data_IF_404546591955
#
_entry.id   IF_404546591955
#
_cell.length_a   1.000
_cell.length_b   1.000
_cell.length_c   1.000
_cell.angle_alpha   90.00
_cell.angle_beta   90.00
_cell.angle_gamma   90.00
#
_symmetry.space_group_name_H-M   'P 1'
#
loop_
_entity.id
_entity.type
_entity.pdbx_description
1 polymer ?
#
# COMPACT_ATOMS: atom_id res chain seq x y z
N UNK A 1 -72.87 11.33 -19.19
CA UNK A 1 -72.81 11.44 -17.92
C UNK A 1 -71.41 10.76 -17.76
N UNK A 2 -69.66 11.00 -18.32
CA UNK A 2 -68.90 10.39 -18.57
C UNK A 2 -68.20 10.92 -17.46
N UNK A 3 -67.82 9.83 -16.21
CA UNK A 3 -66.61 10.21 -15.65
C UNK A 3 -64.94 9.29 -16.14
N UNK A 4 -64.48 10.43 -15.87
CA UNK A 4 -63.07 10.02 -16.72
C UNK A 4 -62.27 10.12 -15.27
N UNK A 5 -61.36 8.85 -15.35
CA UNK A 5 -60.41 8.68 -14.01
C UNK A 5 -59.19 8.76 -14.84
N UNK A 6 -58.28 9.39 -14.07
CA UNK A 6 -57.27 9.74 -14.67
C UNK A 6 -56.31 9.19 -13.51
N UNK A 7 -55.51 7.90 -13.86
CA UNK A 7 -54.25 7.28 -13.44
C UNK A 7 -53.28 8.03 -13.38
N UNK A 8 -52.35 8.11 -12.05
CA UNK A 8 -51.31 9.68 -12.05
C UNK A 8 -50.50 8.22 -11.84
N UNK A 9 -49.42 7.81 -12.58
CA UNK A 9 -48.11 6.71 -12.56
C UNK A 9 -47.03 7.48 -11.65
N UNK A 10 -47.19 7.38 -10.33
CA UNK A 10 -46.15 8.08 -10.11
C UNK A 10 -44.43 6.79 -10.36
N UNK A 11 -43.98 7.37 -11.55
CA UNK A 11 -42.73 6.64 -11.91
C UNK A 11 -41.95 6.81 -10.40
N UNK A 12 -41.97 5.65 -9.71
CA UNK A 12 -40.85 6.16 -8.08
C UNK A 12 -39.31 5.75 -8.72
N UNK A 13 -38.26 6.53 -9.00
CA UNK A 13 -36.44 6.41 -9.47
C UNK A 13 -36.06 6.14 -8.32
N UNK A 14 -35.92 5.16 -7.97
CA UNK A 14 -34.94 4.09 -7.46
C UNK A 14 -33.57 4.96 -7.44
N UNK A 15 -33.36 5.74 -7.20
CA UNK A 15 -31.52 6.25 -6.92
C UNK A 15 -30.85 5.16 -5.91
N UNK A 16 -30.41 4.21 -6.88
CA UNK A 16 -29.57 2.92 -6.40
C UNK A 16 -28.10 4.04 -6.23
N UNK A 17 -27.97 4.81 -4.83
CA UNK A 17 -26.65 5.75 -4.47
C UNK A 17 -25.64 4.12 -4.38
N UNK A 18 -24.52 3.99 -5.46
CA UNK A 18 -24.08 3.14 -5.40
C UNK A 18 -23.02 3.98 -4.03
N UNK A 19 -23.02 3.49 -2.85
CA UNK A 19 -22.28 3.80 -2.00
C UNK A 19 -21.06 3.47 -2.43
N UNK A 20 -20.01 4.53 -2.74
CA UNK A 20 -18.56 3.31 -2.77
C UNK A 20 -18.20 3.30 -0.85
N UNK A 21 -17.79 1.95 -0.66
CA UNK A 21 -17.72 1.68 0.54
C UNK A 21 -16.22 2.04 0.78
N UNK A 22 -15.76 3.00 1.22
CA UNK A 22 -14.57 3.32 1.49
C UNK A 22 -13.72 2.27 2.45
N UNK A 23 -12.88 1.46 1.55
CA UNK A 23 -12.13 0.41 2.54
C UNK A 23 -11.27 0.96 3.97
N UNK A 24 -11.82 0.31 5.02
CA UNK A 24 -11.36 0.60 5.88
C UNK A 24 -10.42 0.05 6.99
N UNK A 25 -9.23 0.82 7.22
CA UNK A 25 -7.88 0.45 7.49
C UNK A 25 -8.32 -0.37 8.99
N UNK A 26 -7.75 -1.08 9.64
CA UNK A 26 -7.45 -1.88 10.93
C UNK A 26 -8.21 -1.17 11.46
N UNK A 27 -9.21 -1.28 12.51
CA UNK A 27 -10.54 -0.65 12.89
C UNK A 27 -10.55 -0.81 14.64
N UNK A 28 -10.76 0.00 15.83
CA UNK A 28 -10.98 0.11 16.60
C UNK A 28 -11.36 -1.50 17.21
N UNK A 29 -10.98 -1.78 18.94
CA UNK A 29 -11.33 -3.24 19.29
C UNK A 29 -10.77 -4.17 18.99
N UNK A 30 -10.05 -4.50 17.77
CA UNK A 30 -9.17 -5.77 17.29
C UNK A 30 -7.27 -6.14 18.20
N UNK A 31 -7.15 -7.37 17.77
CA UNK A 31 -5.84 -7.58 17.95
C UNK A 31 -5.12 -6.77 17.02
N UNK A 32 -4.05 -6.04 17.50
CA UNK A 32 -3.51 -5.51 16.41
C UNK A 32 -2.28 -7.01 15.78
N UNK A 33 -2.56 -6.85 14.53
CA UNK A 33 -1.60 -7.96 14.18
C UNK A 33 -0.28 -8.05 14.22
N UNK A 34 0.21 -9.02 14.54
CA UNK A 34 1.79 -9.45 14.60
C UNK A 34 2.48 -9.11 13.28
N UNK A 35 3.30 -7.53 13.68
CA UNK A 35 4.46 -7.31 12.75
C UNK A 35 5.80 -7.79 12.92
N UNK A 36 6.71 -8.23 11.84
CA UNK A 36 7.94 -8.52 12.35
C UNK A 36 8.44 -7.16 11.42
N UNK A 37 9.77 -7.02 12.10
CA UNK A 37 10.72 -6.26 11.79
C UNK A 37 12.33 -6.79 11.24
N UNK A 38 12.68 -6.76 9.98
CA UNK A 38 13.98 -7.13 10.05
C UNK A 38 15.42 -6.32 10.10
N UNK A 39 14.79 -4.82 10.84
CA UNK A 39 15.64 -3.82 10.85
C UNK A 39 16.84 -4.38 11.93
N UNK A 40 17.92 -3.29 11.80
CA UNK A 40 19.11 -3.19 13.25
C UNK A 40 18.68 -2.06 13.83
N UNK A 41 17.83 -1.67 14.69
CA UNK A 41 17.97 -0.44 15.15
C UNK A 41 19.26 0.13 16.11
N UNK A 42 19.33 1.34 16.17
CA UNK A 42 21.01 1.39 17.27
C UNK A 42 20.49 1.27 18.91
N UNK A 43 21.52 1.65 19.57
CA UNK A 43 21.41 1.39 20.94
C UNK A 43 20.02 1.93 21.62
N UNK A 44 20.41 3.53 21.20
CA UNK A 44 19.43 4.24 21.81
C UNK A 44 17.93 4.02 21.21
N UNK A 45 17.73 3.63 20.25
CA UNK A 45 16.05 3.43 19.56
C UNK A 45 15.85 1.81 20.29
N UNK A 46 16.86 0.96 20.22
CA UNK A 46 16.47 -0.68 21.49
C UNK A 46 16.31 -0.27 22.61
N UNK A 47 17.36 0.70 23.46
CA UNK A 47 17.00 1.07 24.87
C UNK A 47 15.48 2.10 25.26
N UNK A 48 15.06 2.86 24.03
CA UNK A 48 13.90 3.27 24.11
C UNK A 48 12.69 2.81 23.94
N UNK A 49 12.56 1.60 22.70
CA UNK A 49 11.52 0.43 23.06
C UNK A 49 11.77 -0.70 23.59
N UNK A 50 12.84 -1.03 24.25
CA UNK A 50 12.98 -1.92 25.84
C UNK A 50 13.39 -3.29 24.88
N UNK A 51 13.66 -3.26 23.55
CA UNK A 51 14.37 -4.40 22.86
C UNK A 51 15.62 -5.13 22.88
N UNK A 52 15.90 -6.34 23.36
CA UNK A 52 17.16 -6.78 23.87
C UNK A 52 18.07 -7.24 22.39
N UNK A 53 16.83 -7.21 21.24
CA UNK A 53 17.50 -8.45 20.45
C UNK A 53 18.41 -7.14 19.43
N UNK A 54 19.59 -7.76 18.60
CA UNK A 54 19.84 -6.85 17.77
C UNK A 54 19.47 -6.69 16.41
N UNK A 55 18.64 -7.68 16.25
CA UNK A 55 18.36 -8.16 14.75
C UNK A 55 16.86 -8.57 14.93
N UNK A 56 15.64 -8.96 14.22
CA UNK A 56 14.23 -9.48 13.99
C UNK A 56 14.08 -9.25 15.04
N UNK A 57 12.95 -8.40 14.70
CA UNK A 57 12.12 -8.54 16.28
C UNK A 57 10.51 -8.15 15.87
N UNK A 58 9.67 -8.14 17.11
CA UNK A 58 7.87 -8.79 16.72
C UNK A 58 7.79 -7.14 17.39
N UNK A 59 6.37 -6.89 16.87
CA UNK A 59 5.81 -5.92 17.11
C UNK A 59 5.27 -5.94 18.84
N UNK A 60 5.13 -6.92 19.55
CA UNK A 60 4.96 -7.38 20.76
C UNK A 60 6.03 -6.96 21.63
N UNK A 61 7.12 -7.09 21.02
CA UNK A 61 8.73 -6.90 22.04
C UNK A 61 8.78 -5.29 22.61
N UNK A 62 8.03 -4.80 22.37
CA UNK A 62 8.07 -3.09 22.32
C UNK A 62 7.61 -3.31 23.75
N UNK A 63 8.24 -2.32 24.66
CA UNK A 63 7.56 -2.50 26.08
C UNK A 63 7.03 -0.66 26.32
N UNK A 64 5.81 -1.16 26.47
CA UNK A 64 4.60 -0.02 26.70
C UNK A 64 3.65 -0.46 26.68
N UNK A 65 2.68 0.54 27.61
CA UNK A 65 1.36 0.14 28.17
C UNK A 65 0.88 0.39 26.93
N UNK A 66 1.10 1.59 26.02
CA UNK A 66 0.94 2.16 24.91
C UNK A 66 1.94 2.13 23.63
N UNK A 67 1.41 1.91 22.39
CA UNK A 67 2.72 2.09 21.41
C UNK A 67 1.39 3.36 20.30
N UNK A 68 1.89 4.31 20.65
CA UNK A 68 1.28 5.15 19.14
C UNK A 68 2.53 4.52 17.88
N UNK A 69 1.30 4.12 16.64
CA UNK A 69 2.41 3.66 15.62
C UNK A 69 1.74 4.65 14.10
N UNK A 70 2.37 5.19 13.40
CA UNK A 70 2.72 5.93 12.18
C UNK A 70 3.07 4.96 11.49
N UNK A 71 1.84 4.70 10.84
CA UNK A 71 2.25 4.20 9.10
C UNK A 71 2.37 5.77 8.05
N UNK A 72 3.65 5.67 7.69
CA UNK A 72 4.41 7.30 7.12
C UNK A 72 4.72 6.79 5.36
N UNK A 73 5.04 7.84 4.44
CA UNK A 73 5.99 7.59 4.08
C UNK A 73 7.40 8.83 3.74
N UNK A 74 8.33 8.54 3.48
CA UNK A 74 9.06 9.43 3.64
C UNK A 74 8.87 10.59 2.32
N UNK A 75 8.12 9.76 1.32
CA UNK A 75 7.37 10.99 -0.12
C UNK A 75 6.07 11.50 -0.42
N UNK A 76 5.46 11.19 1.32
CA UNK A 76 4.31 11.32 1.26
C UNK A 76 4.20 12.87 1.80
N UNK A 77 3.82 13.96 1.07
CA UNK A 77 3.67 15.64 1.69
C UNK A 77 3.07 15.36 2.98
N UNK A 78 1.58 15.00 3.28
CA UNK A 78 1.03 15.00 4.44
C UNK A 78 1.54 14.20 5.40
N UNK A 79 2.42 13.60 5.19
CA UNK A 79 3.04 12.80 5.92
C UNK A 79 4.46 13.70 6.99
N UNK A 80 5.01 14.31 6.04
CA UNK A 80 6.00 14.94 5.82
C UNK A 80 5.78 16.86 6.82
N UNK A 81 4.59 16.96 6.50
CA UNK A 81 3.73 18.12 7.17
C UNK A 81 3.13 17.18 8.74
N UNK A 82 2.68 16.23 8.79
CA UNK A 82 2.74 15.63 10.38
C UNK A 82 3.61 15.45 11.21
N UNK A 83 4.97 15.21 10.61
CA UNK A 83 6.68 14.93 11.55
C UNK A 83 7.02 16.08 12.26
N UNK A 84 6.61 17.65 12.22
CA UNK A 84 6.84 18.21 13.15
C UNK A 84 5.94 18.38 14.58
N UNK A 85 4.51 18.09 14.18
CA UNK A 85 3.35 17.87 15.08
C UNK A 85 3.91 16.85 15.75
N UNK A 86 4.20 15.57 15.29
CA UNK A 86 4.64 13.81 16.06
C UNK A 86 6.06 14.22 16.79
N UNK A 87 6.98 15.23 16.11
CA UNK A 87 8.07 15.22 17.14
C UNK A 87 7.60 15.60 18.22
N UNK A 88 6.71 17.05 18.03
CA UNK A 88 6.37 18.21 19.47
C UNK A 88 5.41 16.67 20.57
N UNK A 89 4.61 16.18 19.88
CA UNK A 89 3.85 14.74 20.67
C UNK A 89 5.10 14.09 21.20
N UNK A 90 5.96 13.60 20.62
CA UNK A 90 7.14 12.98 21.47
C UNK A 90 7.76 13.86 22.53
N UNK A 91 7.74 15.08 22.51
CA UNK A 91 8.43 15.74 23.49
C UNK A 91 7.60 16.12 24.52
N UNK A 92 6.47 16.32 24.03
CA UNK A 92 4.82 16.26 25.61
C UNK A 92 5.25 14.73 25.81
N UNK A 93 4.99 13.74 25.72
CA UNK A 93 4.97 12.19 26.23
C UNK A 93 6.39 12.40 27.19
N UNK A 94 7.79 12.64 26.70
CA UNK A 94 8.71 12.56 27.19
C UNK A 94 9.24 13.73 28.33
N UNK A 95 8.44 14.46 28.67
CA UNK A 95 8.15 15.37 29.70
C UNK A 95 6.97 15.40 31.02
N UNK A 96 6.17 14.35 30.21
CA UNK A 96 4.88 14.20 31.25
C UNK A 96 5.66 13.41 31.74
N UNK A 97 5.65 13.00 32.88
CA UNK A 97 5.63 11.69 34.74
C UNK A 97 4.73 10.62 34.19
N UNK A 98 3.68 11.23 34.16
CA UNK A 98 2.71 10.02 34.08
C UNK A 98 2.65 9.10 32.81
N UNK A 99 3.59 9.75 31.76
CA UNK A 99 3.66 9.12 30.36
C UNK A 99 4.54 8.04 29.92
N UNK A 100 5.47 8.95 30.59
CA UNK A 100 7.40 8.78 30.02
C UNK A 100 7.47 7.36 30.74
N UNK A 101 7.98 6.37 29.94
CA UNK A 101 8.20 5.10 29.34
C UNK A 101 7.30 4.00 29.75
N UNK A 102 5.99 4.36 29.80
CA UNK A 102 4.48 3.66 29.46
C UNK A 102 3.72 4.42 27.98
N UNK A 103 4.53 5.07 27.31
CA UNK A 103 3.91 4.94 25.93
C UNK A 103 5.12 5.29 25.06
N UNK A 104 5.34 4.33 24.17
CA UNK A 104 6.30 4.81 22.91
C UNK A 104 5.32 4.84 21.60
N UNK A 105 6.33 5.64 21.21
CA UNK A 105 6.07 6.20 19.50
C UNK A 105 6.84 5.04 18.35
N UNK A 106 6.36 4.73 17.60
CA UNK A 106 6.99 4.22 16.27
C UNK A 106 6.25 4.16 14.86
N UNK A 107 7.00 5.16 13.83
CA UNK A 107 6.83 5.00 12.75
C UNK A 107 7.39 3.81 11.86
N UNK A 108 6.19 3.48 10.50
CA UNK A 108 6.64 2.62 9.42
C UNK A 108 6.49 3.11 8.53
N UNK A 109 7.60 3.36 7.68
CA UNK A 109 7.63 3.96 6.63
C UNK A 109 7.40 3.25 5.53
N UNK A 110 5.84 2.93 4.98
CA UNK A 110 5.63 2.06 3.87
C UNK A 110 6.35 2.63 2.61
N UNK A 111 6.81 1.46 1.64
CA UNK A 111 7.82 1.68 0.49
C UNK A 111 8.85 2.10 0.58
N UNK A 112 9.69 2.29 2.25
CA UNK A 112 10.71 3.12 2.09
C UNK A 112 11.62 2.00 2.55
N UNK A 113 13.49 2.65 2.31
CA UNK A 113 14.40 0.99 2.94
C UNK A 113 14.86 1.92 3.77
N UNK A 114 15.82 1.83 4.45
CA UNK A 114 16.44 1.72 5.76
C UNK A 114 17.49 3.51 5.65
N UNK A 115 18.26 3.80 4.15
CA UNK A 115 18.60 4.79 4.11
C UNK A 115 17.66 6.13 3.78
N UNK A 116 16.35 5.71 3.33
CA UNK A 116 15.54 6.99 2.50
C UNK A 116 15.08 6.95 4.14
N UNK A 117 14.61 6.40 4.92
CA UNK A 117 14.06 5.97 6.66
C UNK A 117 15.07 7.01 7.21
N UNK A 118 16.69 6.84 7.57
CA UNK A 118 17.85 7.66 7.96
C UNK A 118 17.71 8.92 7.49
N UNK A 119 17.78 9.07 5.92
CA UNK A 119 17.80 10.42 6.03
C UNK A 119 16.16 11.74 6.03
N UNK A 120 15.43 10.38 5.93
CA UNK A 120 14.52 11.37 6.64
C UNK A 120 14.13 11.73 8.42
N UNK A 121 14.88 11.19 9.03
CA UNK A 121 14.92 11.32 10.37
C UNK A 121 16.13 12.08 11.03
N UNK A 122 17.24 12.60 9.49
CA UNK A 122 18.39 13.61 9.78
C UNK A 122 17.55 14.85 9.56
N UNK A 123 16.78 14.39 8.64
CA UNK A 123 16.24 15.94 7.81
C UNK A 123 15.29 16.82 8.67
N UNK A 124 13.91 16.02 9.30
CA UNK A 124 12.78 16.56 9.92
C UNK A 124 13.43 15.92 11.39
N UNK A 125 14.76 15.88 11.91
CA UNK A 125 14.85 16.15 13.30
C UNK A 125 14.07 14.58 14.30
N UNK A 126 13.93 13.74 13.23
CA UNK A 126 12.63 12.59 14.50
C UNK A 126 13.35 11.67 15.15
N UNK A 127 13.03 11.94 16.65
CA UNK A 127 13.63 11.60 18.11
C UNK A 127 12.93 10.31 18.20
N UNK A 128 11.92 9.67 17.11
CA UNK A 128 11.53 8.13 18.05
C UNK A 128 11.79 7.20 16.85
N UNK A 129 12.05 5.88 16.98
CA UNK A 129 11.93 5.10 16.39
C UNK A 129 11.06 4.96 14.47
N UNK A 130 11.90 5.08 13.27
CA UNK A 130 11.18 4.87 12.40
C UNK A 130 11.63 3.65 12.00
N UNK A 131 10.77 2.29 11.16
CA UNK A 131 10.99 1.38 10.48
C UNK A 131 10.63 1.50 9.42
N UNK A 132 11.86 0.70 8.53
CA UNK A 132 11.42 0.70 6.76
C UNK A 132 10.23 -0.65 6.32
N UNK A 133 9.53 -0.37 5.94
CA UNK A 133 8.36 -1.28 5.24
C UNK A 133 8.82 -1.38 3.83
N UNK A 134 9.75 -1.54 3.06
CA UNK A 134 10.31 -1.51 1.38
C UNK A 134 9.17 -1.85 0.85
N UNK A 135 8.99 -3.24 1.32
CA UNK A 135 7.75 -4.32 0.25
C UNK A 135 6.39 -4.24 0.73
N UNK A 136 6.32 -2.97 1.60
CA UNK A 136 4.74 -3.18 2.31
C UNK A 136 3.92 -3.84 3.06
N UNK A 137 4.99 -4.95 3.74
CA UNK A 137 4.40 -6.29 4.46
C UNK A 137 3.71 -6.01 5.32
N UNK A 138 4.44 -4.99 6.78
CA UNK A 138 3.70 -4.01 7.36
C UNK A 138 2.06 -3.45 6.62
N UNK A 139 2.69 -2.89 6.00
CA UNK A 139 1.46 -1.61 5.74
C UNK A 139 0.19 -2.95 5.05
N UNK A 140 0.46 -4.06 4.18
CA UNK A 140 -0.34 -4.69 3.98
C UNK A 140 -1.48 -5.47 5.22
N UNK A 141 -0.58 -5.91 5.78
CA UNK A 141 -1.34 -6.30 7.04
C UNK A 141 -2.14 -5.78 8.07
N UNK A 142 -1.78 -4.42 7.95
CA UNK A 142 -2.99 -3.37 9.01
C UNK A 142 -4.02 -3.38 7.76
N UNK A 143 -3.99 -3.25 6.77
CA UNK A 143 -5.08 -3.41 5.59
C UNK A 143 -5.05 -2.24 4.38
N UNK A 144 -3.66 -1.62 3.92
CA UNK A 144 -3.18 -1.09 3.21
C UNK A 144 -3.64 0.42 3.32
N UNK A 145 -3.46 1.01 4.34
CA UNK A 145 -4.16 2.33 4.98
C UNK A 145 -3.67 3.83 3.99
N UNK A 146 -4.05 4.69 4.03
CA UNK A 146 -3.56 5.83 3.13
C UNK A 146 -3.00 6.29 4.40
N UNK A 147 -1.96 7.02 4.06
CA UNK A 147 -0.28 7.77 4.80
C UNK A 147 -1.03 9.25 5.09
N UNK A 148 -0.91 9.81 6.24
CA UNK A 148 -0.54 9.24 7.64
C UNK A 148 -1.66 8.42 7.82
N UNK A 149 -1.23 7.52 8.75
CA UNK A 149 -2.38 6.76 8.98
C UNK A 149 -2.13 6.25 10.91
N UNK A 150 -2.35 6.90 11.84
CA UNK A 150 -1.99 6.64 13.48
C UNK A 150 -3.08 5.75 13.78
N UNK A 151 -2.01 4.82 14.84
CA UNK A 151 -2.80 3.62 15.54
C UNK A 151 -2.56 3.71 16.90
N UNK A 152 -3.29 4.25 17.72
CA UNK A 152 -2.79 3.85 19.26
C UNK A 152 -3.56 2.37 19.59
N UNK A 153 -2.36 1.27 20.25
CA UNK A 153 -2.33 0.07 20.57
C UNK A 153 -2.10 -0.14 21.78
N UNK A 154 -2.69 -0.78 22.36
CA UNK A 154 -2.59 -0.56 23.75
C UNK A 154 -2.48 -1.80 24.65
N UNK A 155 -1.90 -2.53 25.55
CA UNK A 155 -1.47 -4.01 26.07
C UNK A 155 -2.81 -3.84 26.96
N UNK A 156 -3.02 -5.13 27.04
CA UNK A 156 -4.22 -5.89 27.72
C UNK A 156 -3.62 -6.04 29.13
N UNK A 157 -4.05 -6.97 30.14
CA UNK A 157 -3.72 -7.72 30.82
C UNK A 157 -2.96 -8.52 30.85
N UNK A 158 -3.38 -9.23 29.71
CA UNK A 158 -2.43 -10.60 29.23
C UNK A 158 -1.51 -10.76 28.39
N UNK A 159 -0.89 -8.75 27.82
CA UNK A 159 0.32 -8.85 27.41
C UNK A 159 -0.71 -8.99 25.74
N UNK A 160 -1.39 -9.08 25.41
CA UNK A 160 -2.12 -9.01 23.88
C UNK A 160 -2.43 -7.63 23.75
N UNK A 161 -1.66 -7.18 22.27
CA UNK A 161 -1.73 -5.94 21.78
C UNK A 161 -3.60 -5.66 21.67
N UNK A 162 -3.75 -4.67 21.36
CA UNK A 162 -5.26 -4.46 20.97
C UNK A 162 -5.49 -2.99 20.46
N UNK A 163 -5.81 -2.62 19.39
CA UNK A 163 -6.59 -1.35 18.93
C UNK A 163 -7.37 -0.65 19.67
N UNK A 164 -6.94 0.16 19.70
CA UNK A 164 -8.17 1.42 20.54
C UNK A 164 -8.67 2.32 19.83
N UNK A 165 -8.12 2.89 19.12
CA UNK A 165 -8.79 4.24 17.98
C UNK A 165 -7.06 4.47 16.82
N UNK A 166 -8.05 4.70 16.12
CA UNK A 166 -6.98 4.92 14.71
C UNK A 166 -7.59 6.58 14.34
N UNK A 167 -6.36 6.93 13.38
CA UNK A 167 -7.04 8.34 12.70
C UNK A 167 -5.95 8.03 11.10
N UNK A 168 -7.04 8.54 10.46
CA UNK A 168 -6.68 8.65 8.92
C UNK A 168 -6.53 10.06 8.60
N UNK A 169 -5.11 10.46 8.02
CA UNK A 169 -4.93 11.67 7.58
C UNK A 169 -4.03 12.81 8.22
N UNK A 170 -3.93 14.02 8.43
CA UNK A 170 -3.02 14.71 9.62
C UNK A 170 -3.89 15.09 10.57
N UNK A 171 -3.20 15.04 11.51
CA UNK A 171 -3.48 15.50 12.71
C UNK A 171 -3.84 16.66 13.14
N UNK A 172 -4.43 17.46 13.56
CA UNK A 172 -4.68 19.14 13.63
C UNK A 172 -3.63 19.43 14.65
N UNK A 173 -3.30 18.99 15.75
CA UNK A 173 -2.00 19.80 16.67
C UNK A 173 -1.35 18.52 17.47
N UNK A 174 -0.67 18.83 18.15
CA UNK A 174 0.43 18.02 18.62
C UNK A 174 -0.71 17.48 20.63
N UNK A 175 -1.13 18.66 20.85
CA UNK A 175 -2.21 18.92 21.94
C UNK A 175 -3.62 17.94 21.48
N UNK A 176 -3.75 18.04 21.08
CA UNK A 176 -5.21 17.02 20.10
C UNK A 176 -4.50 15.04 20.09
N UNK A 177 -3.20 14.97 19.83
CA UNK A 177 -2.82 13.53 19.67
C UNK A 177 -2.60 13.46 21.15
N UNK A 178 -1.72 14.32 21.92
CA UNK A 178 -1.35 14.13 23.53
C UNK A 178 -2.81 13.29 24.02
N UNK A 179 -3.75 14.69 24.07
CA UNK A 179 -5.00 14.56 24.67
C UNK A 179 -6.09 12.95 24.07
N UNK A 180 -5.65 12.65 23.32
CA UNK A 180 -6.36 11.41 23.02
C UNK A 180 -5.52 10.05 23.28
N UNK A 181 -4.07 10.47 23.21
CA UNK A 181 -3.00 9.29 24.14
C UNK A 181 -3.44 9.47 25.24
N UNK A 182 -3.73 10.19 26.43
CA UNK A 182 -4.38 10.25 27.66
C UNK A 182 -5.16 9.42 27.92
N UNK A 183 -6.70 9.88 26.75
CA UNK A 183 -8.26 9.34 26.52
C UNK A 183 -7.91 7.88 26.48
N UNK A 184 -6.48 7.44 25.63
CA UNK A 184 -6.51 6.00 25.65
C UNK A 184 -5.97 5.16 26.89
N UNK A 185 -5.14 5.70 26.97
CA UNK A 185 -4.53 4.99 28.33
C UNK A 185 -5.15 4.56 29.40
N UNK A 186 -6.28 5.83 29.64
CA UNK A 186 -7.27 5.99 30.46
C UNK A 186 -8.73 4.89 30.20
N UNK A 187 -8.59 4.33 29.23
CA UNK A 187 -10.05 3.57 28.23
C UNK A 187 -9.94 2.02 29.13
N UNK A 188 -11.56 1.47 29.78
CA UNK A 188 -11.22 0.34 29.76
C UNK A 188 -11.22 -0.51 28.57
N UNK A 189 -10.25 -1.51 28.81
CA UNK A 189 -10.29 -2.58 27.81
C UNK A 189 -11.71 -3.60 27.79
N UNK A 190 -12.29 -3.88 28.80
CA UNK A 190 -13.03 -4.38 29.09
C UNK A 190 -14.40 -4.53 28.10
N UNK A 191 -14.76 -2.88 28.21
CA UNK A 191 -15.80 -2.54 27.28
C UNK A 191 -15.41 -2.67 26.00
N UNK A 192 -14.26 -2.70 25.10
CA UNK A 192 -13.74 -3.24 23.80
C UNK A 192 -14.12 -4.73 23.56
N UNK A 193 -13.75 -5.45 24.52
CA UNK A 193 -14.48 -6.91 24.59
C UNK A 193 -15.61 -7.40 23.44
N UNK A 194 -17.02 -6.29 23.98
CA UNK A 194 -18.21 -6.43 23.54
C UNK A 194 -18.56 -6.01 21.80
N UNK A 195 -17.29 -5.21 21.22
CA UNK A 195 -17.19 -5.02 19.78
C UNK A 195 -16.66 -5.73 19.30
N UNK A 196 -17.22 -6.15 17.87
CA UNK A 196 -16.59 -7.09 16.75
C UNK A 196 -16.03 -6.00 16.04
N UNK A 197 -14.46 -5.69 15.77
CA UNK A 197 -13.58 -5.18 14.65
C UNK A 197 -13.28 -6.24 14.20
N UNK A 198 -13.03 -5.43 12.99
CA UNK A 198 -13.32 -6.08 11.70
C UNK A 198 -11.52 -5.76 11.50
N UNK A 199 -10.59 -6.31 11.12
CA UNK A 199 -9.07 -5.53 9.73
C UNK A 199 -9.91 -5.92 8.57
N UNK A 200 -10.28 -4.72 7.57
CA UNK A 200 -10.74 -4.56 6.60
C UNK A 200 -9.31 -5.13 5.43
N UNK A 201 -9.89 -5.99 5.08
CA UNK A 201 -9.01 -6.51 3.74
C UNK A 201 -9.91 -6.12 2.81
N UNK A 202 -9.00 -4.88 1.97
CA UNK A 202 -10.21 -4.51 1.33
C UNK A 202 -10.46 -4.60 -0.23
N UNK A 203 -12.00 -4.47 -0.68
CA UNK A 203 -12.54 -5.18 -1.61
C UNK A 203 -11.54 -5.42 -2.68
N UNK A 204 -11.69 -5.48 -3.78
CA UNK A 204 -10.44 -5.38 -4.93
C UNK A 204 -10.82 -4.36 -5.49
N UNK A 205 -9.74 -3.96 -5.81
CA UNK A 205 -9.86 -2.69 -7.05
C UNK A 205 -9.96 -2.74 -8.08
N UNK A 206 -11.05 -1.62 -8.37
CA UNK A 206 -11.92 -1.75 -9.62
C UNK A 206 -10.70 -1.17 -10.25
N UNK A 207 -10.20 -1.30 -11.66
CA UNK A 207 -9.58 -0.54 -12.60
C UNK A 207 -11.11 0.11 -13.37
N UNK A 208 -10.46 1.34 -13.98
CA UNK A 208 -11.35 2.81 -14.73
C UNK A 208 -11.68 1.64 -15.96
N UNK A 209 -11.14 0.77 -16.94
CA UNK A 209 -11.42 0.79 -17.54
C UNK A 209 -11.91 -0.74 -17.47
N UNK A 210 -13.36 -0.91 -18.52
CA UNK A 210 -13.90 -2.63 -18.97
C UNK A 210 -12.62 -3.39 -19.07
N UNK A 211 -13.38 -4.30 -19.19
CA UNK A 211 -12.51 -5.68 -19.37
C UNK A 211 -12.21 -5.74 -21.35
N UNK A 212 -12.81 -5.15 -21.92
CA UNK A 212 -12.62 -5.15 -23.61
C UNK A 212 -11.61 -3.98 -23.64
N UNK A 213 -11.68 -2.72 -23.46
CA UNK A 213 -10.55 -2.10 -22.62
C UNK A 213 -8.88 -2.11 -22.36
N UNK A 214 -9.24 -3.33 -21.37
CA UNK A 214 -8.04 -3.16 -20.72
C UNK A 214 -7.30 -4.85 -20.97
N UNK A 215 -7.80 -5.95 -22.16
CA UNK A 215 -7.56 -6.92 -22.87
C UNK A 215 -7.05 -5.83 -24.15
N UNK A 216 -7.76 -4.76 -24.85
CA UNK A 216 -7.36 -4.25 -25.91
C UNK A 216 -5.59 -3.23 -25.83
N UNK A 217 -5.58 -3.12 -24.16
CA UNK A 217 -4.42 -2.40 -23.99
C UNK A 217 -3.10 -3.33 -23.19
N UNK A 218 -3.69 -4.74 -23.32
CA UNK A 218 -3.17 -5.98 -23.06
C UNK A 218 -2.18 -6.47 -24.46
N UNK A 219 -3.00 -6.40 -25.35
CA UNK A 219 -2.73 -6.73 -27.21
C UNK A 219 -1.64 -5.38 -27.27
N UNK A 220 -2.04 -3.81 -27.21
CA UNK A 220 -1.17 -3.42 -27.44
C UNK A 220 0.35 -3.26 -26.88
N UNK A 221 0.53 -3.79 -25.55
CA UNK A 221 1.29 -4.38 -24.82
C UNK A 221 2.43 -5.22 -25.51
N UNK A 222 1.54 -6.11 -25.92
CA UNK A 222 1.98 -7.39 -26.50
C UNK A 222 2.74 -7.07 -27.92
N UNK A 223 1.98 -6.23 -29.10
CA UNK A 223 2.46 -5.83 -29.68
C UNK A 223 3.99 -5.13 -30.10
N UNK A 224 4.35 -4.20 -29.08
CA UNK A 224 5.55 -3.36 -28.75
C UNK A 224 6.72 -4.64 -29.05
N UNK A 225 6.66 -5.91 -28.69
CA UNK A 225 7.44 -6.93 -29.22
C UNK A 225 8.09 -7.12 -30.49
N UNK A 226 7.17 -6.62 -31.68
CA UNK A 226 7.36 -6.57 -32.85
C UNK A 226 6.84 -7.54 -33.60
N UNK A 227 6.29 -8.14 -32.93
CA UNK A 227 5.24 -9.81 -33.12
C UNK A 227 3.80 -9.26 -33.75
N UNK A 228 3.14 -10.03 -34.36
CA UNK A 228 1.47 -10.12 -34.80
C UNK A 228 0.91 -10.81 -33.56
N UNK A 229 -0.16 -9.92 -32.84
CA UNK A 229 -0.57 -10.43 -32.14
C UNK A 229 -2.19 -11.38 -32.51
N UNK A 230 -1.97 -12.56 -32.29
CA UNK A 230 -3.14 -13.22 -33.36
C UNK A 230 -4.41 -13.66 -32.78
N UNK A 231 -4.19 -14.10 -31.43
CA UNK A 231 -5.01 -14.26 -30.11
C UNK A 231 -4.42 -13.66 -28.54
N UNK A 232 -5.58 -13.17 -28.22
CA UNK A 232 -5.31 -13.02 -26.67
C UNK A 232 -6.80 -13.71 -25.82
N UNK A 233 -6.36 -14.33 -24.88
CA UNK A 233 -6.97 -14.46 -23.96
C UNK A 233 -6.73 -14.54 -22.42
N UNK A 234 -8.00 -14.83 -21.75
CA UNK A 234 -8.01 -13.74 -20.36
C UNK A 234 -8.17 -15.65 -19.44
N UNK A 235 -7.22 -16.23 -18.86
CA UNK A 235 -7.08 -17.63 -18.39
C UNK A 235 -6.72 -16.77 -16.45
N UNK A 236 -7.98 -17.61 -15.91
CA UNK A 236 -7.66 -18.09 -14.63
C UNK A 236 -6.74 -18.79 -13.79
N UNK A 237 -6.13 -18.40 -13.35
CA UNK A 237 -4.95 -19.62 -12.36
C UNK A 237 -5.85 -20.22 -11.27
N UNK A 238 -4.88 -21.39 -10.96
CA UNK A 238 -5.69 -22.47 -9.85
C UNK A 238 -5.76 -21.79 -8.43
N UNK A 239 -5.25 -21.05 -8.33
CA UNK A 239 -5.44 -20.05 -7.18
C UNK A 239 -6.43 -18.72 -6.85
N UNK A 240 -7.45 -18.98 -8.41
CA UNK A 240 -8.15 -17.65 -8.10
C UNK A 240 -7.08 -16.21 -9.17
N UNK A 241 -6.69 -16.49 -9.31
CA UNK A 241 -5.72 -15.57 -10.01
C UNK A 241 -5.76 -15.53 -11.11
N UNK A 242 -5.59 -14.74 -12.33
CA UNK A 242 -5.93 -13.83 -13.69
C UNK A 242 -4.88 -13.86 -14.30
N UNK A 243 -4.24 -13.92 -15.50
CA UNK A 243 -3.59 -13.21 -16.77
C UNK A 243 -3.91 -13.22 -17.86
N UNK A 244 -3.88 -12.46 -18.94
CA UNK A 244 -4.05 -12.47 -20.44
C UNK A 244 -2.64 -13.06 -20.85
N UNK A 245 -3.03 -13.99 -21.56
CA UNK A 245 -1.89 -14.86 -22.78
C UNK A 245 -1.89 -14.62 -24.12
N UNK A 246 -1.12 -13.85 -24.75
CA UNK A 246 -1.52 -13.75 -26.09
C UNK A 246 -0.31 -14.59 -26.97
N UNK A 247 -0.89 -15.53 -28.26
CA UNK A 247 -0.04 -16.05 -29.31
C UNK A 247 0.29 -14.83 -30.31
N UNK A 248 1.81 -14.81 -30.15
CA UNK A 248 2.06 -13.84 -31.49
C UNK A 248 2.98 -14.65 -32.14
N UNK A 249 2.65 -13.87 -33.26
CA UNK A 249 3.64 -14.66 -34.52
C UNK A 249 4.85 -13.40 -34.43
N UNK A 250 6.05 -14.03 -34.67
CA UNK A 250 7.22 -13.29 -34.83
C UNK A 250 7.88 -13.68 -36.15
N UNK A 251 7.09 -14.33 -37.31
CA UNK A 251 7.59 -14.59 -38.72
C UNK A 251 8.32 -15.25 -38.63
N UNK A 252 9.50 -15.67 -37.97
CA UNK A 252 9.89 -16.97 -37.99
C UNK A 252 9.65 -18.51 -37.08
N UNK A 253 8.63 -17.56 -35.97
CA UNK A 253 8.28 -19.10 -35.12
C UNK A 253 7.24 -17.81 -34.51
N UNK A 254 6.08 -19.03 -33.78
CA UNK A 254 5.01 -18.45 -32.84
C UNK A 254 5.23 -18.50 -31.58
N UNK A 255 5.39 -17.80 -30.41
CA UNK A 255 5.25 -17.93 -28.97
C UNK A 255 4.28 -17.03 -28.04
N UNK A 256 3.93 -17.28 -27.17
CA UNK A 256 3.49 -16.78 -26.50
C UNK A 256 3.62 -15.48 -25.30
N UNK A 257 3.06 -14.42 -25.34
CA UNK A 257 3.54 -13.41 -24.33
C UNK A 257 2.15 -13.36 -23.28
N UNK A 258 2.80 -12.64 -21.60
CA UNK A 258 1.70 -12.79 -20.85
C UNK A 258 1.72 -11.14 -20.67
N UNK A 259 0.66 -11.02 -20.56
CA UNK A 259 0.33 -9.41 -19.95
C UNK A 259 -0.58 -9.22 -17.95
N UNK A 260 -0.15 -8.75 -16.89
CA UNK A 260 -0.53 -9.14 -16.40
C UNK A 260 -1.40 -7.27 -15.86
N UNK A 261 -2.29 -7.54 -15.34
CA UNK A 261 -2.95 -6.08 -14.67
C UNK A 261 -2.76 -6.44 -13.30
N UNK A 262 -1.85 -4.96 -12.93
CA UNK A 262 -1.30 -4.60 -11.45
C UNK A 262 -2.01 -3.39 -11.15
N UNK A 263 -2.90 -3.80 -9.93
CA UNK A 263 -3.68 -2.61 -8.85
C UNK A 263 -3.39 -2.17 -8.30
N UNK A 264 -2.85 -1.40 -7.68
CA UNK A 264 -2.44 -1.23 -6.21
C UNK A 264 -3.28 0.05 -5.35
N UNK A 265 -3.15 0.07 -4.09
CA UNK A 265 -4.08 0.84 -3.36
C UNK A 265 -3.14 2.30 -3.39
N UNK A 266 -3.63 3.44 -3.44
CA UNK A 266 -3.08 4.66 -3.11
C UNK A 266 -2.10 4.86 -1.59
N UNK A 267 -1.03 4.93 -1.49
CA UNK A 267 -0.57 4.78 -0.14
C UNK A 267 -0.53 6.18 0.62
N UNK A 268 -0.88 7.44 -0.32
CA UNK A 268 -0.48 8.80 0.19
C UNK A 268 -2.12 9.12 0.24
N UNK A 269 -2.81 9.80 0.98
CA UNK A 269 -4.58 10.81 1.26
C UNK A 269 -4.52 11.31 0.22
N UNK A 270 -3.99 12.13 -0.60
CA UNK A 270 -4.43 12.40 -1.56
C UNK A 270 -4.00 11.87 -3.31
N UNK A 271 -3.31 10.96 -3.09
CA UNK A 271 -2.98 10.07 -4.49
C UNK A 271 -4.25 9.43 -4.79
N UNK A 272 -4.32 8.93 -6.09
CA UNK A 272 -4.71 8.08 -6.61
C UNK A 272 -4.60 6.42 -6.62
N UNK A 273 -5.27 5.72 -6.64
CA UNK A 273 -4.86 4.09 -7.06
C UNK A 273 -4.27 3.86 -8.18
N UNK A 274 -3.18 2.89 -8.41
CA UNK A 274 -2.04 2.63 -9.49
C UNK A 274 -2.65 1.54 -10.09
N UNK A 275 -2.93 2.22 -11.36
CA UNK A 275 -3.51 0.86 -12.46
C UNK A 275 -2.27 0.49 -13.41
N UNK A 276 -1.75 -0.51 -13.87
CA UNK A 276 -0.87 -0.52 -15.44
C UNK A 276 -0.70 -1.83 -15.61
N UNK A 277 -0.55 -2.29 -17.05
CA UNK A 277 -0.56 -3.74 -17.34
C UNK A 277 0.97 -4.09 -17.86
N UNK A 278 1.60 -4.87 -17.09
CA UNK A 278 2.97 -5.24 -17.62
C UNK A 278 2.87 -6.57 -18.48
N UNK A 279 3.78 -6.61 -19.40
CA UNK A 279 3.92 -7.61 -20.77
C UNK A 279 5.22 -8.08 -20.43
N UNK A 280 5.33 -9.67 -19.97
CA UNK A 280 6.54 -10.24 -19.98
C UNK A 280 6.49 -11.49 -21.37
N UNK A 281 7.99 -11.76 -21.64
CA UNK A 281 8.10 -13.66 -22.42
C UNK A 281 7.91 -13.98 -21.80
N UNK A 282 8.18 -15.55 -22.20
CA UNK A 282 8.52 -16.63 -21.42
C UNK A 282 9.77 -16.75 -20.66
N UNK A 283 10.80 -16.32 -20.94
CA UNK A 283 11.99 -15.97 -19.81
C UNK A 283 11.98 -14.89 -19.24
N UNK A 284 10.68 -14.50 -19.09
CA UNK A 284 10.53 -13.38 -17.83
C UNK A 284 11.26 -12.16 -18.25
N UNK A 285 11.36 -11.66 -19.20
CA UNK A 285 11.91 -10.22 -20.22
C UNK A 285 10.74 -9.70 -19.75
N UNK A 286 10.55 -8.47 -19.29
CA UNK A 286 9.84 -7.18 -19.74
C UNK A 286 9.97 -6.54 -21.58
N UNK A 287 8.62 -6.84 -21.43
CA UNK A 287 8.24 -6.21 -22.96
C UNK A 287 7.90 -4.87 -23.23
N UNK A 288 6.90 -4.58 -22.13
CA UNK A 288 6.16 -3.04 -21.71
C UNK A 288 5.60 -3.29 -20.54
N UNK A 289 5.53 -1.40 -20.46
CA UNK A 289 4.37 -0.90 -18.92
C UNK A 289 3.77 -0.56 -19.53
N UNK A 290 2.28 -0.57 -19.80
CA UNK A 290 0.92 0.04 -20.06
C UNK A 290 0.25 1.00 -19.18
N UNK A 291 0.52 1.88 -19.50
CA UNK A 291 -0.42 2.48 -18.28
C UNK A 291 -1.79 2.28 -18.71
N UNK A 292 -2.81 2.33 -17.27
CA UNK A 292 -3.97 2.63 -17.37
C UNK A 292 -4.04 3.82 -16.26
N UNK A 293 -3.84 3.92 -14.82
CA UNK A 293 -4.46 5.27 -14.33
C UNK A 293 -2.88 5.78 -13.81
N UNK A 294 -1.99 5.91 -13.74
CA UNK A 294 -0.67 6.54 -13.48
C UNK A 294 -0.76 8.41 -13.30
N UNK A 295 -0.54 8.37 -11.52
CA UNK A 295 -1.04 10.10 -11.07
C UNK A 295 0.07 10.54 -10.77
N UNK A 296 0.42 11.74 -10.65
CA UNK A 296 1.24 12.61 -9.83
C UNK A 296 0.80 12.94 -8.82
N UNK A 297 1.43 14.26 -7.87
CA UNK A 297 0.45 14.69 -6.72
C UNK A 297 -0.24 16.09 -7.47
N UNK A 298 -1.34 16.07 -6.95
CA UNK A 298 -2.44 16.70 -7.59
C UNK A 298 -3.19 16.67 -8.48
N UNK A 299 -3.04 15.02 -8.77
CA UNK A 299 -3.76 14.08 -9.63
C UNK A 299 -3.34 13.95 -10.70
N UNK A 300 -2.59 14.87 -11.41
CA UNK A 300 -2.11 14.89 -12.69
C UNK A 300 -1.89 13.79 -13.67
N UNK A 301 -1.95 13.60 -14.64
CA UNK A 301 -1.76 12.32 -15.32
C UNK A 301 -0.25 11.93 -15.38
N UNK A 302 0.36 11.21 -15.61
CA UNK A 302 1.65 10.65 -16.00
C UNK A 302 1.91 11.54 -17.60
N UNK A 303 3.30 12.19 -17.58
CA UNK A 303 3.11 12.61 -19.45
C UNK A 303 3.59 11.50 -19.87
N UNK A 304 4.26 11.41 -21.31
CA UNK A 304 4.86 10.79 -22.45
C UNK A 304 6.17 10.62 -22.27
N UNK A 305 6.83 11.49 -21.23
CA UNK A 305 7.96 11.96 -20.66
C UNK A 305 8.31 10.43 -19.39
N UNK A 306 7.29 10.77 -18.67
CA UNK A 306 7.52 10.45 -17.35
C UNK A 306 7.29 8.68 -18.08
N UNK A 307 6.42 8.13 -18.86
CA UNK A 307 6.09 6.97 -19.00
C UNK A 307 7.26 6.50 -19.87
N UNK A 308 8.05 7.52 -20.78
CA UNK A 308 9.17 6.92 -21.94
C UNK A 308 10.76 6.61 -20.49
N UNK A 309 11.00 7.43 -19.37
CA UNK A 309 11.22 7.18 -18.16
C UNK A 309 11.42 5.81 -17.59
N UNK A 310 10.11 5.67 -17.24
CA UNK A 310 9.46 4.36 -17.13
C UNK A 310 9.74 2.94 -17.57
N UNK A 311 9.57 2.99 -18.84
CA UNK A 311 10.19 2.36 -19.69
C UNK A 311 11.46 1.85 -19.69
N UNK A 312 12.37 2.81 -19.63
CA UNK A 312 13.55 3.19 -20.24
C UNK A 312 14.39 1.82 -18.93
N UNK A 313 14.00 2.26 -17.79
CA UNK A 313 14.20 1.69 -16.55
C UNK A 313 13.32 0.13 -15.97
N UNK A 314 12.80 -0.66 -16.93
CA UNK A 314 12.11 -1.47 -16.21
C UNK A 314 11.50 -2.86 -17.71
N UNK A 315 11.51 -2.20 -19.26
CA UNK A 315 11.78 -2.48 -20.32
C UNK A 315 12.95 -3.59 -20.56
N UNK A 316 13.11 -4.68 -21.05
CA UNK A 316 14.42 -5.48 -20.89
C UNK A 316 15.12 -6.22 -19.98
N UNK A 317 14.25 -5.70 -18.78
CA UNK A 317 14.83 -6.44 -17.69
C UNK A 317 14.20 -8.03 -17.13
N UNK A 318 14.54 -8.40 -16.31
CA UNK A 318 13.70 -9.58 -15.71
C UNK A 318 13.10 -9.66 -14.74
N UNK A 319 11.92 -9.84 -14.44
CA UNK A 319 11.03 -10.07 -13.54
C UNK A 319 11.39 -11.07 -12.42
N UNK A 320 12.73 -12.17 -12.90
CA UNK A 320 12.68 -13.56 -12.13
C UNK A 320 14.16 -12.60 -11.37
N UNK A 321 14.92 -11.52 -11.52
CA UNK A 321 15.89 -10.85 -10.68
C UNK A 321 15.09 -9.81 -10.17
N UNK A 322 15.69 -9.23 -8.82
CA UNK A 322 15.32 -8.20 -8.28
C UNK A 322 14.76 -6.82 -8.87
N UNK A 323 13.60 -6.40 -8.73
CA UNK A 323 13.25 -4.97 -8.87
C UNK A 323 13.55 -3.97 -8.32
N UNK A 324 14.62 -3.42 -7.55
CA UNK A 324 15.02 -2.34 -6.74
C UNK A 324 14.61 -1.26 -6.85
N UNK A 325 14.28 -0.34 -6.41
CA UNK A 325 13.29 1.16 -6.79
C UNK A 325 14.62 1.46 -6.43
N UNK A 326 15.42 2.66 -7.46
CA UNK A 326 16.09 3.63 -6.99
C UNK A 326 15.46 5.14 -7.13
N UNK A 327 15.12 5.70 -5.98
CA UNK A 327 14.96 7.43 -5.59
C UNK A 327 15.63 7.96 -6.94
N UNK A 328 17.03 7.93 -6.70
CA UNK A 328 17.76 8.74 -7.34
C UNK A 328 17.77 8.45 -9.10
N UNK A 329 17.42 7.55 -9.42
CA UNK A 329 17.15 7.23 -11.11
C UNK A 329 15.91 7.08 -11.54
N UNK A 330 14.82 6.44 -10.83
CA UNK A 330 13.46 5.73 -10.90
C UNK A 330 12.50 6.35 -10.25
N UNK A 331 12.68 7.79 -9.73
CA UNK A 331 11.38 8.78 -9.07
C UNK A 331 11.43 9.33 -10.56
N UNK A 332 9.46 9.83 -10.24
CA UNK A 332 9.30 10.41 -11.53
C UNK A 332 8.90 11.66 -10.83
N UNK A 333 8.94 13.11 -10.66
CA UNK A 333 9.13 14.08 -10.57
C UNK A 333 7.85 14.07 -9.70
N UNK A 334 6.75 14.53 -8.55
CA UNK A 334 5.69 14.07 -7.61
C UNK A 334 5.12 13.17 -8.01
N UNK A 335 5.31 12.03 -8.52
CA UNK A 335 5.13 10.52 -8.29
C UNK A 335 5.65 9.22 -8.01
N UNK A 336 6.65 9.83 -6.70
CA UNK A 336 7.88 9.00 -6.43
C UNK A 336 7.26 7.71 -5.87
N UNK A 337 6.18 7.99 -5.00
CA UNK A 337 5.22 6.68 -4.42
C UNK A 337 4.74 5.56 -5.57
N UNK A 338 4.36 6.18 -6.33
CA UNK A 338 3.57 5.62 -7.39
C UNK A 338 4.61 4.95 -8.33
N UNK A 339 6.17 5.26 -8.62
CA UNK A 339 6.72 4.65 -8.86
C UNK A 339 6.92 3.45 -8.25
N UNK A 340 7.51 3.51 -7.00
CA UNK A 340 7.84 2.43 -5.88
C UNK A 340 6.82 1.57 -6.24
N UNK A 341 5.20 1.73 -5.84
CA UNK A 341 4.21 0.92 -6.44
C UNK A 341 4.93 -0.32 -7.38
N UNK A 342 5.09 0.50 -8.65
CA UNK A 342 5.00 0.32 -10.09
C UNK A 342 6.54 -1.16 -9.88
N UNK A 343 7.64 -0.48 -9.29
CA UNK A 343 8.75 -1.30 -9.08
C UNK A 343 8.37 -2.38 -7.89
N UNK A 344 7.84 -2.60 -6.89
CA UNK A 344 6.99 -3.85 -6.24
C UNK A 344 6.20 -4.29 -6.73
N UNK A 345 5.64 -4.13 -7.88
CA UNK A 345 4.44 -4.94 -8.31
C UNK A 345 5.46 -5.90 -9.09
N UNK A 346 6.51 -5.27 -10.10
CA UNK A 346 7.13 -5.95 -10.74
C UNK A 346 8.09 -6.94 -9.97
N UNK A 347 8.82 -6.41 -8.87
CA UNK A 347 9.20 -7.80 -7.73
C UNK A 347 8.73 -9.02 -7.48
N UNK A 348 7.22 -8.41 -7.36
CA UNK A 348 6.29 -9.23 -7.36
C UNK A 348 6.18 -10.23 -8.33
N UNK A 349 6.58 -10.05 -9.65
CA UNK A 349 5.60 -10.56 -11.12
C UNK A 349 6.47 -11.75 -10.85
N UNK A 350 7.42 -12.20 -10.44
CA UNK A 350 7.99 -13.80 -9.89
C UNK A 350 7.14 -14.63 -9.70
N UNK A 351 6.28 -14.20 -9.06
CA UNK A 351 5.38 -14.93 -8.15
C UNK A 351 4.63 -15.56 -9.55
N UNK A 352 3.84 -14.70 -10.28
CA UNK A 352 3.16 -15.22 -11.16
C UNK A 352 3.29 -15.45 -12.12
N UNK A 353 4.83 -15.36 -12.29
CA UNK A 353 5.57 -16.24 -13.30
C UNK A 353 5.39 -17.83 -12.95
N UNK A 354 5.98 -18.24 -11.87
CA UNK A 354 6.24 -19.18 -11.03
C UNK A 354 4.82 -20.39 -11.33
N UNK A 355 4.02 -19.41 -10.69
CA UNK A 355 2.47 -20.19 -11.55
C UNK A 355 2.47 -20.33 -13.11
N UNK A 356 2.75 -19.66 -13.47
CA UNK A 356 2.61 -19.87 -14.82
C UNK A 356 3.74 -21.21 -15.34
N UNK A 357 4.60 -21.42 -15.10
CA UNK A 357 5.19 -22.80 -14.68
C UNK A 357 4.93 -23.99 -14.66
N UNK A 358 4.50 -23.41 -13.03
CA UNK A 358 4.17 -24.44 -12.76
C UNK A 358 2.61 -25.19 -13.51
N UNK A 359 1.59 -24.30 -13.54
CA UNK A 359 0.49 -24.58 -14.87
C UNK A 359 0.28 -25.10 -16.21
N UNK A 360 1.82 -24.82 -16.62
CA UNK A 360 2.19 -25.59 -17.80
C UNK A 360 2.20 -24.27 -19.09
N UNK A 361 1.71 -23.09 -18.90
CA UNK A 361 1.72 -22.25 -19.70
C UNK A 361 3.10 -21.84 -19.79
N UNK A 362 3.97 -21.94 -19.62
CA UNK A 362 6.03 -21.39 -19.77
C UNK A 362 6.14 -22.76 -19.12
N UNK A 363 7.06 -23.44 -20.51
CA UNK A 363 7.62 -24.38 -20.95
C UNK A 363 8.78 -24.68 -19.72
N UNK A 364 10.04 -25.23 -19.63
CA UNK A 364 10.99 -25.77 -18.77
C UNK A 364 12.21 -25.65 -20.00
#
# INVERSE_FOLDING_TARGET
MFHHFWILFFSIFFFCSLAWSETKPVSFAIPFPELTFKQILSKEEQAYLGISRKKDFFFKEIRGALVLVEFTSTYCVSCQRQTPIFNEVYSLIEKDPRLKGKVKMVGIAAGNNEKEVENFKKEYKVPFPILADLNFDAHTTVGSPRTPFTIWVRRDVQGKSIVVTTHLGLIDSAESALDETRAVLQYDLALLKSKKGTIYRGDALMPPLKEEELMAKAREGMATSGGKVLQIDKISLKDGDWIYVGKVDFGKHQGNLFSKLASRRAVCDICHDTFFIYTFDPEGKVIDIMPIQLTKFGNLKWTEEDIKKLRSRTVGRSILKPFTFDPGVDSVSGATITAVLIFDSLDKAKGIYEKLKKEGYIKK
#
